data_IF_274566141858
#
_entry.id   IF_274566141858
#
_cell.length_a   1.000
_cell.length_b   1.000
_cell.length_c   1.000
_cell.angle_alpha   90.00
_cell.angle_beta   90.00
_cell.angle_gamma   90.00
#
_symmetry.space_group_name_H-M   'P 1'
#
loop_
_entity.id
_entity.type
_entity.pdbx_description
1 polymer ?
#
# COMPACT_ATOMS: atom_id res chain seq x y z
N UNK A 1 42.13 -42.52 -9.70
CA UNK A 1 41.40 -41.34 -10.01
C UNK A 1 40.57 -41.08 -8.80
N UNK A 2 41.33 -40.37 -7.33
CA UNK A 2 39.91 -40.24 -6.75
C UNK A 2 39.78 -38.59 -6.38
N UNK A 3 40.65 -37.98 -6.53
CA UNK A 3 40.33 -36.32 -6.56
C UNK A 3 39.58 -36.00 -7.56
N UNK A 4 39.32 -36.17 -8.49
CA UNK A 4 38.31 -35.57 -9.32
C UNK A 4 36.68 -35.88 -9.14
N UNK A 5 36.52 -36.94 -8.26
CA UNK A 5 35.34 -37.05 -7.86
C UNK A 5 34.72 -36.36 -6.00
N UNK A 6 36.09 -36.04 -5.51
CA UNK A 6 35.65 -35.38 -4.35
C UNK A 6 35.63 -33.61 -4.56
N UNK A 7 36.34 -33.52 -5.90
CA UNK A 7 35.97 -32.03 -6.61
C UNK A 7 34.48 -31.50 -7.01
N UNK A 8 33.67 -32.62 -7.40
CA UNK A 8 32.50 -32.63 -7.79
C UNK A 8 31.39 -32.42 -6.68
N UNK A 9 31.61 -33.27 -5.75
CA UNK A 9 30.74 -33.21 -4.51
C UNK A 9 30.98 -31.87 -4.01
N UNK A 10 32.15 -30.84 -3.87
CA UNK A 10 32.66 -29.73 -3.44
C UNK A 10 32.29 -28.53 -4.14
N UNK A 11 31.73 -28.72 -5.54
CA UNK A 11 31.06 -27.65 -6.70
C UNK A 11 29.91 -28.00 -6.22
N UNK A 12 29.61 -28.92 -6.12
CA UNK A 12 27.29 -29.04 -5.94
C UNK A 12 27.23 -28.85 -4.61
N UNK A 13 27.93 -28.41 -3.89
CA UNK A 13 27.60 -27.74 -2.31
C UNK A 13 27.98 -26.73 -2.43
N UNK A 14 28.61 -25.54 -3.39
CA UNK A 14 28.41 -24.46 -3.29
C UNK A 14 27.84 -23.60 -4.18
N UNK A 15 26.66 -24.66 -5.10
CA UNK A 15 26.07 -24.18 -6.13
C UNK A 15 24.56 -24.17 -5.46
N UNK A 16 24.35 -24.43 -4.34
CA UNK A 16 22.93 -24.47 -3.24
C UNK A 16 22.92 -23.58 -1.97
N UNK A 17 24.33 -22.59 -2.40
CA UNK A 17 24.60 -21.31 -1.11
C UNK A 17 23.99 -20.28 -2.15
N UNK A 18 23.71 -20.42 -3.17
CA UNK A 18 22.81 -18.72 -4.07
C UNK A 18 21.59 -18.51 -3.93
N UNK A 19 21.02 -19.83 -4.23
CA UNK A 19 19.33 -19.46 -4.19
C UNK A 19 18.37 -18.97 -3.23
N UNK A 20 19.35 -17.86 -2.42
CA UNK A 20 18.74 -17.46 -1.24
C UNK A 20 19.13 -16.09 -0.71
N UNK A 21 18.90 -15.47 -1.75
CA UNK A 21 18.87 -13.87 -1.85
C UNK A 21 17.15 -13.43 -2.27
N UNK A 22 16.66 -13.89 -1.17
CA UNK A 22 15.91 -13.41 -0.82
C UNK A 22 14.98 -12.08 -2.07
N UNK A 23 14.09 -11.97 -2.44
CA UNK A 23 13.33 -10.54 -3.19
C UNK A 23 13.02 -10.19 -2.02
N UNK A 24 14.33 -9.07 -1.61
CA UNK A 24 13.85 -7.99 -1.23
C UNK A 24 12.71 -7.27 -2.00
N UNK A 25 11.69 -7.43 -1.59
CA UNK A 25 10.29 -6.24 -1.79
C UNK A 25 11.32 -4.93 -1.01
N UNK A 26 11.53 -3.94 -2.16
CA UNK A 26 11.76 -3.00 -1.69
C UNK A 26 10.66 -2.59 -0.78
N UNK A 27 9.91 -1.45 0.31
CA UNK A 27 8.97 -1.42 0.72
C UNK A 27 8.90 -0.30 0.24
N UNK A 28 8.18 -0.02 -0.54
CA UNK A 28 7.21 0.95 -1.07
C UNK A 28 6.81 1.10 -0.13
N UNK A 29 6.95 2.81 0.41
CA UNK A 29 6.02 2.88 1.38
C UNK A 29 4.93 3.51 1.26
N UNK A 30 3.96 2.67 1.22
CA UNK A 30 2.82 2.56 0.87
C UNK A 30 1.98 3.71 1.79
N UNK A 31 1.92 4.56 0.73
CA UNK A 31 1.01 5.82 1.13
C UNK A 31 -0.65 5.18 2.39
N UNK A 32 -0.52 6.40 3.68
CA UNK A 32 -1.38 5.79 4.31
C UNK A 32 -2.46 6.64 4.18
N UNK A 33 -3.36 6.02 3.93
CA UNK A 33 -5.06 7.46 4.08
C UNK A 33 -5.14 7.74 5.04
N UNK A 34 -5.46 9.39 5.04
CA UNK A 34 -5.89 10.45 5.83
C UNK A 34 -7.37 11.06 5.95
N UNK A 35 -7.73 11.16 7.10
CA UNK A 35 -8.87 11.90 6.97
C UNK A 35 -8.53 13.17 6.04
N UNK A 36 -9.58 13.29 5.49
CA UNK A 36 -9.84 14.68 4.67
C UNK A 36 -8.46 14.48 2.85
N UNK A 37 -8.08 13.16 3.21
CA UNK A 37 -7.79 13.05 1.54
C UNK A 37 -8.84 12.76 0.85
N UNK A 38 -8.39 13.32 -0.40
CA UNK A 38 -9.03 13.35 -1.94
C UNK A 38 -8.75 11.98 -2.61
N UNK A 39 -9.27 11.21 -2.66
CA UNK A 39 -9.04 9.70 -3.23
C UNK A 39 -10.22 9.62 -4.63
N UNK A 40 -9.86 8.82 -5.79
CA UNK A 40 -10.35 8.42 -6.90
C UNK A 40 -10.39 6.81 -6.94
N UNK A 41 -11.43 5.77 -7.07
CA UNK A 41 -11.33 4.95 -6.82
C UNK A 41 -11.88 4.11 -8.16
N UNK A 42 -10.60 3.16 -8.91
CA UNK A 42 -11.25 3.14 -10.51
C UNK A 42 -11.67 1.36 -10.03
N UNK A 43 -12.62 0.58 -10.71
CA UNK A 43 -13.00 -0.69 -11.30
C UNK A 43 -12.74 -1.10 -12.30
N UNK A 44 -11.72 -2.07 -12.65
CA UNK A 44 -11.14 -2.53 -13.96
C UNK A 44 -12.72 -3.10 -15.00
N UNK A 45 -12.72 -2.53 -16.04
CA UNK A 45 -14.33 -2.79 -16.67
C UNK A 45 -15.75 -2.54 -16.08
N UNK A 46 -15.65 -1.67 -15.31
CA UNK A 46 -16.93 -1.21 -13.98
C UNK A 46 -16.96 0.53 -14.05
N UNK A 47 -17.40 1.06 -14.99
CA UNK A 47 -17.31 2.57 -15.01
C UNK A 47 -18.33 3.05 -13.78
N UNK A 48 -19.17 2.08 -13.89
CA UNK A 48 -20.56 2.68 -12.44
C UNK A 48 -20.27 2.93 -11.29
N UNK A 49 -18.34 2.17 -11.27
CA UNK A 49 -18.32 1.73 -9.85
C UNK A 49 -16.95 2.85 -9.31
N UNK A 50 -17.01 3.34 -10.53
CA UNK A 50 -15.79 4.45 -10.37
C UNK A 50 -16.10 5.74 -9.38
N UNK A 51 -15.37 6.30 -8.31
CA UNK A 51 -15.96 7.37 -7.60
C UNK A 51 -14.97 8.21 -6.96
N UNK A 52 -15.19 9.48 -7.13
CA UNK A 52 -13.94 10.55 -6.56
C UNK A 52 -15.18 10.91 -5.07
N UNK A 53 -14.03 10.97 -3.75
CA UNK A 53 -14.49 11.11 -2.93
C UNK A 53 -13.31 11.45 -2.00
N UNK A 54 -13.82 12.05 -1.01
CA UNK A 54 -12.97 13.08 0.19
C UNK A 54 -13.32 11.98 1.29
N UNK A 55 -12.26 11.40 2.12
CA UNK A 55 -12.54 10.67 3.49
C UNK A 55 -12.99 12.04 4.16
N UNK A 56 -13.63 11.54 4.71
CA UNK A 56 -14.79 12.16 6.08
C UNK A 56 -13.31 12.12 7.31
N UNK A 57 -13.88 13.01 8.40
CA UNK A 57 -12.89 12.69 9.58
C UNK A 57 -12.95 11.82 10.47
N UNK A 58 -14.17 10.68 10.28
CA UNK A 58 -14.34 9.47 10.47
C UNK A 58 -13.38 8.24 10.15
N UNK A 59 -12.42 8.83 8.76
CA UNK A 59 -12.31 7.94 8.28
C UNK A 59 -12.66 7.06 7.44
N UNK A 60 -13.94 7.25 7.10
CA UNK A 60 -14.55 6.42 5.71
C UNK A 60 -15.23 7.66 4.68
N UNK A 61 -15.55 6.49 3.67
CA UNK A 61 -16.20 7.10 2.41
C UNK A 61 -17.82 6.61 2.14
N UNK A 62 -18.67 6.92 1.65
CA UNK A 62 -19.90 5.98 1.04
C UNK A 62 -19.39 5.72 -0.35
N UNK A 63 -19.26 4.57 -0.57
CA UNK A 63 -19.20 3.70 -1.97
C UNK A 63 -20.44 3.02 -2.11
N UNK A 64 -20.50 2.98 -3.84
CA UNK A 64 -21.69 2.36 -4.26
C UNK A 64 -21.71 0.70 -3.75
N UNK A 65 -22.67 0.45 -3.65
CA UNK A 65 -23.10 -1.14 -3.30
C UNK A 65 -22.31 -1.52 -1.87
N UNK A 66 -21.72 -1.08 -1.26
CA UNK A 66 -21.33 -1.25 -0.22
C UNK A 66 -21.09 -0.48 0.88
N UNK A 67 -21.91 0.75 0.48
CA UNK A 67 -22.59 1.84 1.77
C UNK A 67 -20.89 2.38 2.26
N UNK A 68 -21.35 2.79 3.66
CA UNK A 68 -19.92 3.19 4.38
C UNK A 68 -18.83 2.23 4.75
N UNK A 69 -17.85 3.06 4.16
CA UNK A 69 -16.57 1.65 4.32
C UNK A 69 -15.33 2.67 4.48
N UNK A 70 -14.55 2.42 5.71
CA UNK A 70 -13.75 3.05 6.84
C UNK A 70 -12.26 2.61 6.04
N UNK A 71 -11.56 3.41 5.21
CA UNK A 71 -11.01 3.75 4.81
C UNK A 71 -9.36 4.05 5.75
N UNK A 72 -9.48 5.21 6.17
CA UNK A 72 -8.40 6.05 6.70
C UNK A 72 -7.70 5.13 7.80
N UNK A 73 -6.26 5.51 7.92
CA UNK A 73 -5.49 4.49 8.74
C UNK A 73 -5.13 2.86 8.17
N UNK A 74 -5.35 2.86 6.44
CA UNK A 74 -4.94 2.00 6.20
C UNK A 74 -4.41 2.66 5.00
N UNK A 75 -2.60 1.61 4.24
CA UNK A 75 -2.03 1.86 3.36
C UNK A 75 -3.26 1.75 2.17
N UNK A 76 -2.81 2.46 1.21
CA UNK A 76 -3.63 2.59 -0.18
C UNK A 76 -3.69 0.85 -0.82
N UNK A 77 -3.23 0.02 -0.56
CA UNK A 77 -2.89 -1.56 -1.02
C UNK A 77 -4.22 -2.12 -0.26
N UNK A 78 -3.56 -1.80 0.74
CA UNK A 78 -5.02 -2.71 1.56
C UNK A 78 -6.05 -1.84 1.77
N UNK A 79 -6.44 -1.12 1.32
CA UNK A 79 -8.27 -0.29 0.85
C UNK A 79 -8.30 -0.79 0.06
N UNK A 80 -7.41 -0.92 -0.94
CA UNK A 80 -7.72 -1.52 -2.59
C UNK A 80 -8.89 -3.14 -2.41
N UNK A 81 -7.40 -3.99 -1.61
CA UNK A 81 -7.85 -5.03 -1.38
C UNK A 81 -9.41 -4.73 -0.42
N UNK A 82 -9.97 -4.24 0.51
CA UNK A 82 -11.23 -4.28 1.29
C UNK A 82 -12.02 -4.28 0.29
N UNK A 83 -11.63 -2.92 -0.81
CA UNK A 83 -12.75 -2.89 -1.52
C UNK A 83 -13.53 -3.85 -2.26
N UNK A 84 -12.24 -4.45 -3.08
CA UNK A 84 -11.91 -5.67 -3.78
C UNK A 84 -12.87 -6.90 -2.72
N UNK A 85 -12.55 -7.20 -1.55
CA UNK A 85 -13.05 -7.70 -1.05
C UNK A 85 -14.61 -7.96 -0.35
N UNK A 86 -14.83 -6.30 -0.32
CA UNK A 86 -16.53 -6.25 0.13
C UNK A 86 -17.28 -6.16 -1.22
N UNK A 87 -17.10 -5.91 -2.36
CA UNK A 87 -17.81 -6.32 -3.83
C UNK A 87 -18.05 -7.79 -4.02
N UNK A 88 -16.60 -8.32 -4.08
CA UNK A 88 -16.57 -9.96 -3.91
C UNK A 88 -17.71 -10.95 -2.97
N UNK A 89 -17.93 -10.74 -1.45
CA UNK A 89 -18.49 -11.31 -0.53
C UNK A 89 -19.47 -10.50 -0.39
N UNK A 90 -20.35 -9.29 -0.96
CA UNK A 90 -21.53 -9.01 -1.45
C UNK A 90 -21.95 -9.83 -3.03
N UNK A 91 -21.22 -10.36 -3.28
CA UNK A 91 -21.67 -11.49 -4.81
C UNK A 91 -22.30 -10.21 -6.03
N UNK A 92 -21.61 -8.93 -5.52
CA UNK A 92 -21.66 -7.89 -6.86
C UNK A 92 -20.40 -8.48 -8.08
N UNK A 93 -19.14 -8.60 -8.03
CA UNK A 93 -18.62 -8.95 -8.74
C UNK A 93 -17.27 -10.14 -8.41
N UNK A 94 -17.12 -10.87 -9.22
CA UNK A 94 -16.53 -12.19 -8.92
C UNK A 94 -14.74 -12.29 -9.02
N UNK A 95 -14.66 -11.32 -9.78
CA UNK A 95 -12.86 -11.47 -9.28
C UNK A 95 -12.97 -9.82 -9.80
N UNK A 96 -13.16 -8.26 -8.50
CA UNK A 96 -13.07 -7.31 -8.98
C UNK A 96 -11.20 -6.70 -8.71
N UNK A 97 -10.96 -5.78 -10.01
CA UNK A 97 -9.70 -5.20 -9.83
C UNK A 97 -9.91 -3.97 -9.10
N UNK A 98 -9.34 -3.47 -7.79
CA UNK A 98 -9.38 -2.32 -7.65
C UNK A 98 -7.95 -1.37 -7.28
N UNK A 99 -8.52 -0.57 -8.01
CA UNK A 99 -6.82 0.49 -8.03
C UNK A 99 -7.46 2.06 -7.13
N UNK A 100 -6.91 2.91 -6.43
CA UNK A 100 -6.72 4.02 -5.84
C UNK A 100 -5.87 4.97 -6.17
N UNK A 101 -6.57 6.14 -6.53
CA UNK A 101 -5.40 6.89 -6.90
C UNK A 101 -5.81 8.34 -5.59
N UNK A 102 -4.66 8.49 -5.18
CA UNK A 102 -5.13 9.77 -3.95
C UNK A 102 -4.34 11.17 -4.59
N UNK A 103 -5.49 11.96 -5.09
CA UNK A 103 -5.94 13.03 -6.01
C UNK A 103 -4.97 14.28 -5.00
N UNK A 104 -5.62 14.51 -4.18
CA UNK A 104 -4.99 15.76 -3.21
C UNK A 104 -5.06 15.24 -1.42
N UNK A 105 -3.61 15.20 -0.71
CA UNK A 105 -3.09 14.72 0.36
C UNK A 105 -3.35 15.90 1.46
N UNK A 106 -4.37 15.20 2.30
CA UNK A 106 -4.57 16.23 3.22
C UNK A 106 -3.24 16.35 4.69
N UNK A 107 -2.18 16.93 4.28
CA UNK A 107 -1.08 17.18 5.08
C UNK A 107 -1.20 17.20 6.63
N UNK A 108 -1.24 16.03 7.15
CA UNK A 108 -1.41 15.62 8.51
C UNK A 108 0.00 16.39 9.33
N UNK A 109 0.01 17.76 9.64
CA UNK A 109 1.04 18.45 10.95
C UNK A 109 1.21 17.71 11.99
N UNK A 110 1.79 17.29 12.27
CA UNK A 110 2.61 16.76 13.43
C UNK A 110 3.85 17.68 13.80
N UNK A 111 3.02 18.64 15.07
CA UNK A 111 4.15 19.19 15.96
C UNK A 111 4.90 18.60 16.95
N UNK A 112 6.28 18.36 16.34
CA UNK A 112 7.17 17.88 17.09
C UNK A 112 7.56 18.89 18.47
N UNK A 113 7.19 18.94 19.95
CA UNK A 113 7.61 19.60 21.27
C UNK A 113 8.85 18.77 21.99
N UNK A 114 9.47 19.30 21.72
CA UNK A 114 10.84 18.79 22.40
C UNK A 114 12.13 19.28 22.60
N UNK A 115 13.16 18.85 22.78
CA UNK A 115 14.68 19.80 22.73
C UNK A 115 15.09 19.27 21.23
N UNK A 116 14.44 20.07 20.73
CA UNK A 116 15.20 19.75 18.99
C UNK A 116 15.90 21.09 18.82
N UNK A 117 16.81 21.28 17.87
CA UNK A 117 17.31 22.06 17.46
C UNK A 117 16.34 23.07 16.34
N UNK A 118 15.40 22.71 16.17
CA UNK A 118 14.61 23.39 15.11
C UNK A 118 12.61 23.43 15.14
N UNK A 119 12.58 23.53 15.97
CA UNK A 119 10.81 23.92 16.21
C UNK A 119 9.81 23.88 14.92
N UNK A 120 9.03 23.47 14.56
CA UNK A 120 8.58 23.55 12.95
C UNK A 120 7.75 22.71 12.93
N UNK A 121 6.24 22.69 11.91
CA UNK A 121 5.19 21.99 11.63
C UNK A 121 5.93 21.20 10.57
N UNK A 122 5.98 19.91 10.42
CA UNK A 122 6.49 18.67 10.05
C UNK A 122 5.58 17.59 8.70
N UNK A 123 4.85 17.89 7.74
CA UNK A 123 4.23 17.38 6.73
C UNK A 123 4.93 15.98 6.22
N UNK A 124 3.83 14.81 7.17
CA UNK A 124 4.23 13.70 7.02
C UNK A 124 3.67 13.02 5.77
N UNK A 125 4.72 13.08 4.64
CA UNK A 125 4.44 12.97 3.19
C UNK A 125 5.70 13.28 2.48
N UNK A 126 6.56 14.09 2.38
CA UNK A 126 7.50 14.34 1.92
C UNK A 126 8.87 14.21 2.32
N UNK A 127 9.24 12.95 1.89
CA UNK A 127 10.86 12.73 2.48
C UNK A 127 11.60 13.58 1.60
N UNK A 128 12.58 14.35 2.12
CA UNK A 128 13.65 15.53 2.21
C UNK A 128 14.57 15.00 1.62
N UNK A 129 14.34 14.83 -0.23
CA UNK A 129 15.62 14.81 -0.53
C UNK A 129 16.17 16.14 -1.31
N UNK A 130 17.11 16.44 -0.10
CA UNK A 130 17.98 17.47 -1.00
C UNK A 130 19.20 16.61 -1.82
#
# INVERSE_FOLDING_TARGET
MKWMRDMARWLLATMLLVFGLGAHAAGQNDYVLGAGDQIRIFVYQNQDLQLDARINESGTISYPLLGVVKLGGLAVSDAEKKIAAGLRDGNFLKQPQVSILVMDMKANMVSVLGQVNRPGRFALGAGAGG
#
